data_IF_252918782952
#
_entry.id   IF_252918782952
#
_cell.length_a   1.000
_cell.length_b   1.000
_cell.length_c   1.000
_cell.angle_alpha   90.00
_cell.angle_beta   90.00
_cell.angle_gamma   90.00
#
_symmetry.space_group_name_H-M   'P 1'
#
loop_
_entity.id
_entity.type
_entity.pdbx_description
1 polymer ?
#
# COMPACT_ATOMS: atom_id res chain seq x y z
N UNK A 1 -29.46 -2.66 -36.17
CA UNK A 1 -28.66 -1.64 -35.32
C UNK A 1 -27.96 -2.16 -34.45
N UNK A 2 -26.73 -3.33 -34.71
CA UNK A 2 -26.45 -3.58 -33.71
C UNK A 2 -25.43 -2.75 -32.54
N UNK A 3 -25.78 -2.14 -31.20
CA UNK A 3 -24.99 -1.67 -30.66
C UNK A 3 -23.58 -2.31 -29.92
N UNK A 4 -22.80 -2.26 -30.42
CA UNK A 4 -21.34 -2.25 -30.15
C UNK A 4 -21.23 -1.87 -28.52
N UNK A 5 -21.57 -3.06 -27.89
CA UNK A 5 -21.18 -2.91 -26.68
C UNK A 5 -19.64 -2.48 -26.01
N UNK A 6 -19.96 -1.19 -25.40
CA UNK A 6 -18.52 -0.42 -25.40
C UNK A 6 -18.27 -0.64 -24.24
N UNK A 7 -16.50 -1.77 -24.94
CA UNK A 7 -15.73 -2.54 -23.91
C UNK A 7 -14.70 -1.06 -22.79
N UNK A 8 -15.30 -1.25 -21.44
CA UNK A 8 -14.42 -0.49 -20.16
C UNK A 8 -12.90 -1.26 -20.16
N UNK A 9 -12.47 -0.88 -20.08
CA UNK A 9 -11.13 -1.44 -19.78
C UNK A 9 -10.11 -0.10 -18.44
N UNK A 10 -9.94 -0.82 -17.08
CA UNK A 10 -9.92 -0.25 -15.71
C UNK A 10 -8.31 -0.20 -16.20
N UNK A 11 -8.03 0.94 -15.14
CA UNK A 11 -6.67 0.41 -14.79
C UNK A 11 -6.29 -0.20 -14.01
N UNK A 12 -6.78 0.02 -12.97
CA UNK A 12 -6.68 -1.29 -11.93
C UNK A 12 -7.57 -1.93 -11.52
N UNK A 13 -7.78 -2.81 -11.31
CA UNK A 13 -8.93 -3.87 -10.85
C UNK A 13 -8.20 -4.68 -9.52
N UNK A 14 -8.83 -4.11 -8.23
CA UNK A 14 -8.09 -5.09 -6.62
C UNK A 14 -8.94 -6.57 -7.36
N UNK A 15 -7.40 -7.61 -7.36
CA UNK A 15 -8.01 -9.07 -6.61
C UNK A 15 -8.34 -9.62 -5.23
N UNK A 16 -9.71 -9.22 -4.78
CA UNK A 16 -10.11 -9.91 -3.47
C UNK A 16 -11.05 -10.60 -3.31
N UNK A 17 -10.72 -11.87 -2.82
CA UNK A 17 -11.45 -13.19 -2.12
C UNK A 17 -12.28 -13.01 -0.80
N UNK A 18 -12.29 -14.70 -0.41
CA UNK A 18 -13.44 -14.84 0.44
C UNK A 18 -11.49 -14.83 1.92
N UNK A 19 -10.54 -14.96 1.30
CA UNK A 19 -9.70 -15.08 2.07
C UNK A 19 -9.19 -13.54 2.53
N UNK A 20 -8.75 -12.85 2.26
CA UNK A 20 -8.78 -11.18 2.42
C UNK A 20 -10.28 -10.63 3.56
N UNK A 21 -11.10 -11.45 3.18
CA UNK A 21 -12.83 -10.99 3.61
C UNK A 21 -12.44 -11.53 5.20
N UNK A 22 -11.92 -12.94 5.30
CA UNK A 22 -11.87 -13.76 6.56
C UNK A 22 -11.20 -13.17 7.17
N UNK A 23 -9.46 -12.71 6.90
CA UNK A 23 -8.31 -12.01 7.45
C UNK A 23 -8.83 -10.63 8.40
N UNK A 24 -9.95 -10.09 7.92
CA UNK A 24 -10.69 -8.85 7.78
C UNK A 24 -11.35 -8.81 9.38
N UNK A 25 -12.30 -9.71 9.39
CA UNK A 25 -13.33 -10.07 10.39
C UNK A 25 -13.00 -10.26 11.80
N UNK A 26 -11.96 -11.06 11.77
CA UNK A 26 -11.05 -11.00 13.30
C UNK A 26 -10.73 -9.55 13.93
N UNK A 27 -10.68 -8.63 13.22
CA UNK A 27 -9.87 -7.50 13.39
C UNK A 27 -11.82 -7.11 13.90
N UNK A 28 -12.72 -6.67 13.34
CA UNK A 28 -13.45 -6.59 13.96
C UNK A 28 -14.57 -7.27 14.83
N UNK A 29 -14.39 -8.53 15.26
CA UNK A 29 -14.38 -9.37 16.36
C UNK A 29 -13.80 -8.76 17.61
N UNK A 30 -12.34 -8.61 17.40
CA UNK A 30 -11.44 -8.02 18.25
C UNK A 30 -11.95 -6.49 18.58
N UNK A 31 -12.18 -5.53 17.79
CA UNK A 31 -12.39 -4.60 17.79
C UNK A 31 -10.94 -3.95 17.46
N UNK A 32 -9.83 -4.13 17.05
CA UNK A 32 -8.53 -4.05 16.96
C UNK A 32 -8.76 -3.48 15.61
N UNK A 33 -8.66 -2.30 15.19
CA UNK A 33 -8.97 -1.28 14.41
C UNK A 33 -7.79 -0.57 13.95
N UNK A 34 -6.70 -0.57 14.67
CA UNK A 34 -5.39 0.44 14.71
C UNK A 34 -4.22 -0.73 14.56
N UNK A 35 -2.92 -0.28 14.60
CA UNK A 35 -2.17 -0.21 14.67
C UNK A 35 -1.99 -1.50 15.71
N UNK A 36 -1.21 -2.79 15.24
CA UNK A 36 -1.24 -4.06 16.30
C UNK A 36 -0.84 -5.26 15.94
N UNK A 37 -1.45 -6.04 16.30
CA UNK A 37 -0.56 -7.73 16.38
C UNK A 37 -0.65 -7.82 14.62
N UNK A 38 -1.49 -7.60 13.71
CA UNK A 38 -1.83 -7.58 12.15
C UNK A 38 -0.80 -6.71 11.66
N UNK A 39 -1.07 -5.60 11.93
CA UNK A 39 0.11 -4.87 11.18
C UNK A 39 1.51 -5.21 11.41
N UNK A 40 1.99 -5.70 12.62
CA UNK A 40 3.16 -5.97 13.19
C UNK A 40 3.19 -7.59 12.20
N UNK A 41 2.46 -8.40 12.37
CA UNK A 41 2.59 -9.56 11.42
C UNK A 41 2.51 -9.47 9.60
N UNK A 42 2.34 -8.32 9.37
CA UNK A 42 2.48 -7.33 8.18
C UNK A 42 3.62 -7.53 7.74
N UNK A 43 4.40 -6.31 8.29
CA UNK A 43 5.83 -5.36 8.32
C UNK A 43 6.48 -7.12 8.63
N UNK A 44 6.80 -7.98 9.23
CA UNK A 44 7.36 -8.75 9.61
C UNK A 44 7.11 -9.87 7.94
N UNK A 45 6.05 -10.39 7.76
CA UNK A 45 5.65 -11.08 6.50
C UNK A 45 6.53 -10.03 5.15
N UNK A 46 6.59 -9.18 4.67
CA UNK A 46 6.73 -7.89 4.23
C UNK A 46 8.59 -7.66 4.29
N UNK A 47 8.76 -7.61 5.18
CA UNK A 47 10.40 -7.53 5.30
C UNK A 47 11.49 -8.72 5.00
N UNK A 48 9.99 -9.88 5.48
CA UNK A 48 10.95 -11.25 4.85
C UNK A 48 11.05 -11.40 3.41
N UNK A 49 9.89 -11.57 3.01
CA UNK A 49 9.31 -11.58 1.44
C UNK A 49 10.53 -10.49 0.46
N UNK A 50 10.77 -9.44 0.80
CA UNK A 50 11.85 -8.22 0.61
C UNK A 50 13.23 -8.59 1.06
N UNK A 51 13.79 -9.32 1.84
CA UNK A 51 14.66 -9.76 2.35
C UNK A 51 15.74 -8.32 3.22
N UNK A 52 14.50 -7.26 3.95
CA UNK A 52 14.96 -6.46 3.92
C UNK A 52 15.00 -6.36 5.69
N UNK A 53 15.52 -6.02 6.30
CA UNK A 53 16.11 -6.02 7.53
C UNK A 53 15.07 -5.88 8.93
N UNK A 54 14.16 -4.43 7.84
CA UNK A 54 12.62 -3.76 8.78
C UNK A 54 11.77 -3.73 7.91
N UNK A 55 10.49 -3.32 7.77
CA UNK A 55 9.54 -2.63 6.98
C UNK A 55 8.65 -2.17 7.98
N UNK A 56 7.94 -0.89 7.65
CA UNK A 56 7.02 -0.38 8.81
C UNK A 56 5.77 0.41 7.58
N UNK A 57 4.70 0.00 8.25
CA UNK A 57 3.40 -0.17 7.68
C UNK A 57 2.97 1.63 7.70
N UNK A 58 2.36 2.05 6.73
CA UNK A 58 2.21 3.59 6.98
C UNK A 58 0.75 3.27 6.00
N UNK A 59 -0.53 4.34 6.58
CA UNK A 59 -1.89 4.71 5.99
C UNK A 59 -1.83 4.65 4.64
N UNK A 60 -0.73 4.86 4.01
CA UNK A 60 -1.01 4.82 2.45
C UNK A 60 0.31 4.90 1.69
N UNK A 61 0.66 5.11 0.38
CA UNK A 61 1.92 5.28 -0.34
C UNK A 61 2.63 6.58 -0.22
N UNK A 62 1.56 7.96 -0.27
CA UNK A 62 1.84 8.59 0.02
C UNK A 62 2.70 9.25 1.27
N UNK A 63 2.33 8.77 2.19
CA UNK A 63 2.95 9.16 3.21
C UNK A 63 4.41 8.18 3.52
N UNK A 64 4.42 6.98 2.51
CA UNK A 64 5.27 6.62 2.82
C UNK A 64 6.75 6.93 2.50
N UNK A 65 6.41 7.57 1.10
CA UNK A 65 7.02 8.24 0.13
C UNK A 65 7.70 9.65 0.89
N UNK A 66 6.64 10.13 1.75
CA UNK A 66 7.30 11.48 2.72
C UNK A 66 7.85 11.02 3.95
N UNK A 67 7.37 9.83 4.94
CA UNK A 67 8.37 8.98 5.39
C UNK A 67 9.94 8.64 4.86
N UNK A 68 10.02 8.61 3.97
CA UNK A 68 11.60 7.92 3.33
C UNK A 68 12.13 8.82 3.19
N UNK A 69 11.97 9.93 2.56
CA UNK A 69 11.91 11.64 2.37
C UNK A 69 12.71 12.36 3.38
N UNK A 70 11.83 12.54 4.81
CA UNK A 70 12.26 12.79 5.94
C UNK A 70 13.17 12.27 6.80
N UNK A 71 12.87 10.93 6.79
CA UNK A 71 13.89 10.41 7.20
C UNK A 71 15.52 10.13 6.76
N UNK A 72 15.34 10.32 5.38
CA UNK A 72 16.98 10.38 4.82
C UNK A 72 17.38 11.84 4.69
N UNK A 73 16.81 12.87 5.56
CA UNK A 73 16.85 14.11 5.50
C UNK A 73 16.69 14.79 5.02
N UNK A 74 16.08 14.54 2.96
CA UNK A 74 15.75 15.45 2.09
C UNK A 74 15.43 16.23 2.10
N UNK A 75 15.80 17.18 1.52
CA UNK A 75 15.01 19.08 1.74
C UNK A 75 15.68 19.88 0.84
N UNK A 76 15.66 21.09 0.44
CA UNK A 76 15.82 22.15 -0.28
C UNK A 76 16.93 22.38 -1.25
N UNK A 77 17.62 21.84 -1.91
CA UNK A 77 18.73 21.94 -2.35
C UNK A 77 18.96 20.13 -2.94
N UNK A 78 18.23 19.22 -2.28
CA UNK A 78 18.03 17.68 -2.66
C UNK A 78 17.79 17.38 -4.23
N UNK A 79 18.28 16.83 -4.79
CA UNK A 79 17.47 16.09 -5.87
C UNK A 79 16.96 14.69 -6.10
N UNK A 80 15.58 14.61 -6.49
CA UNK A 80 15.63 13.22 -6.29
C UNK A 80 14.62 12.66 -7.75
N UNK A 81 15.36 11.74 -8.15
CA UNK A 81 14.28 10.90 -9.65
C UNK A 81 13.45 10.10 -9.40
N UNK A 82 12.37 10.64 -10.09
CA UNK A 82 10.95 9.77 -10.43
C UNK A 82 10.60 9.69 -11.22
N UNK A 83 10.05 8.86 -11.92
CA UNK A 83 9.31 8.49 -12.68
C UNK A 83 8.25 9.47 -13.35
N UNK A 84 7.96 10.13 -14.52
CA UNK A 84 7.20 10.96 -14.83
C UNK A 84 5.28 10.49 -15.09
N UNK A 85 5.36 9.51 -15.22
CA UNK A 85 4.23 7.94 -15.48
C UNK A 85 3.96 8.05 -13.92
N UNK A 86 3.35 8.42 -12.43
CA UNK A 86 2.69 8.43 -12.36
C UNK A 86 1.63 9.44 -11.32
N UNK A 87 1.01 8.60 -9.78
CA UNK A 87 0.55 9.84 -9.28
C UNK A 87 1.00 10.73 -9.10
N UNK A 88 0.62 12.37 -8.68
CA UNK A 88 0.85 13.54 -8.03
C UNK A 88 2.22 13.51 -6.74
N UNK A 89 1.50 12.25 -6.31
CA UNK A 89 2.42 11.92 -4.44
C UNK A 89 3.88 11.71 -5.18
#
# INVERSE_FOLDING_TARGET
>A
MSMTKQRTIHIAQPCLGDEEWEATRECFQTGWLTQGPKVAAFEKAFAKRHQAKHAIATSNCTTGLHLILAAMNIGPGDEVIVPSFTWIA
#
